data_IF_938755573756
#
_entry.id   IF_938755573756
#
_cell.length_a   1.000
_cell.length_b   1.000
_cell.length_c   1.000
_cell.angle_alpha   90.00
_cell.angle_beta   90.00
_cell.angle_gamma   90.00
#
_symmetry.space_group_name_H-M   'P 1'
#
loop_
_entity.id
_entity.type
_entity.pdbx_description
1 polymer ?
#
# COMPACT_ATOMS: atom_id res chain seq x y z
N UNK A 1 -10.33 8.68 -9.06
CA UNK A 1 -9.23 9.88 -8.29
C UNK A 1 -7.99 9.67 -9.90
N UNK A 2 -8.11 11.20 -10.20
CA UNK A 2 -7.12 11.78 -11.38
C UNK A 2 -6.01 12.01 -11.03
N UNK A 3 -4.05 11.62 -11.56
CA UNK A 3 -3.35 12.00 -11.11
C UNK A 3 -3.47 13.32 -10.69
N UNK A 4 -4.18 14.20 -11.03
CA UNK A 4 -4.52 15.82 -10.82
C UNK A 4 -4.63 15.80 -9.50
N UNK A 5 -5.82 15.12 -9.33
CA UNK A 5 -6.18 14.84 -7.55
C UNK A 5 -5.56 14.80 -6.57
N UNK A 6 -4.89 13.52 -7.40
CA UNK A 6 -3.29 13.05 -6.37
C UNK A 6 -1.97 13.64 -5.85
N UNK A 7 -2.38 14.79 -7.16
CA UNK A 7 -0.73 15.76 -7.01
C UNK A 7 -1.59 16.92 -6.27
N UNK A 8 -2.97 17.38 -6.16
CA UNK A 8 -3.43 18.38 -5.31
C UNK A 8 -3.52 17.89 -3.79
N UNK A 9 -4.51 16.50 -3.68
CA UNK A 9 -4.22 15.97 -2.27
C UNK A 9 -3.02 15.81 -1.49
N UNK A 10 -1.70 15.73 -2.33
CA UNK A 10 -0.32 15.77 -2.19
C UNK A 10 0.17 16.91 -1.64
N UNK A 11 -0.58 18.49 -2.20
CA UNK A 11 0.14 19.28 -1.82
C UNK A 11 -0.55 19.68 -0.68
N UNK A 12 -1.64 19.74 -0.01
CA UNK A 12 -2.27 20.60 0.43
C UNK A 12 -2.57 19.73 2.02
N UNK A 13 -2.34 18.34 1.45
CA UNK A 13 -2.23 17.68 3.02
C UNK A 13 -1.19 17.92 3.88
N UNK A 14 -1.42 17.76 5.40
CA UNK A 14 -0.60 18.25 6.75
C UNK A 14 0.33 16.79 6.69
N UNK A 15 1.30 17.73 6.90
CA UNK A 15 2.63 16.74 7.55
C UNK A 15 2.42 16.61 9.08
N UNK A 16 1.51 16.74 9.91
CA UNK A 16 1.37 17.13 11.26
C UNK A 16 0.68 15.91 12.08
N UNK A 17 0.44 15.18 10.93
CA UNK A 17 -0.91 13.86 11.27
C UNK A 17 -0.66 13.43 10.22
N UNK A 18 0.10 12.49 9.98
CA UNK A 18 0.03 11.55 8.82
C UNK A 18 -0.19 9.89 9.53
N UNK A 19 -1.62 9.81 9.29
CA UNK A 19 -2.50 8.29 9.91
C UNK A 19 -2.71 7.42 8.17
N UNK A 20 -3.27 7.03 8.45
CA UNK A 20 -3.78 5.44 7.61
C UNK A 20 -4.33 6.13 5.98
N UNK A 21 -5.33 7.40 6.06
CA UNK A 21 -5.44 8.10 5.18
C UNK A 21 -4.55 8.45 4.43
N UNK A 22 -3.74 9.46 4.56
CA UNK A 22 -2.64 9.62 4.48
C UNK A 22 -1.57 8.81 3.97
N UNK A 23 -1.32 7.91 4.63
CA UNK A 23 -1.02 6.79 3.98
C UNK A 23 -1.38 6.26 2.43
N UNK A 24 -2.40 5.65 2.31
CA UNK A 24 -3.46 5.50 1.45
C UNK A 24 -2.83 6.84 -0.28
N UNK A 25 -2.91 7.69 0.58
CA UNK A 25 -2.57 8.93 -0.92
C UNK A 25 -1.33 8.63 -0.93
N UNK A 26 -0.44 8.50 -0.12
CA UNK A 26 1.25 8.18 -0.58
C UNK A 26 0.93 6.63 -1.17
N UNK A 27 0.56 5.63 -0.83
CA UNK A 27 0.73 4.65 -1.50
C UNK A 27 0.10 4.50 -2.99
N UNK A 28 -0.81 5.10 -2.99
CA UNK A 28 -1.58 5.98 -4.86
C UNK A 28 -0.88 6.81 -5.63
N UNK A 29 -0.32 7.61 -4.86
CA UNK A 29 0.80 8.35 -5.53
C UNK A 29 2.01 7.83 -6.27
N UNK A 30 2.93 6.87 -5.13
CA UNK A 30 3.86 6.38 -5.68
C UNK A 30 3.39 5.18 -6.55
N UNK A 31 2.54 4.93 -6.87
CA UNK A 31 2.26 3.65 -7.74
C UNK A 31 2.09 4.24 -9.00
N UNK A 32 1.23 5.35 -9.25
CA UNK A 32 0.56 5.75 -10.22
C UNK A 32 2.22 6.93 -10.79
N UNK A 33 3.07 7.70 -10.06
CA UNK A 33 4.60 7.51 -10.63
C UNK A 33 5.28 6.54 -11.56
N UNK A 34 5.02 5.14 -10.96
CA UNK A 34 5.55 3.99 -11.17
C UNK A 34 5.00 3.73 -12.90
N UNK A 35 3.53 3.91 -12.98
CA UNK A 35 2.55 3.49 -13.90
C UNK A 35 2.28 5.03 -14.98
N UNK A 36 2.78 6.10 -14.78
CA UNK A 36 2.69 6.69 -16.02
C UNK A 36 3.61 7.05 -16.88
N UNK A 37 3.45 7.12 -17.85
CA UNK A 37 3.98 7.05 -18.86
C UNK A 37 5.04 8.36 -18.56
N UNK A 38 6.05 8.65 -19.24
CA UNK A 38 6.97 10.04 -19.74
C UNK A 38 5.90 10.97 -20.28
N UNK A 39 6.46 12.32 -19.11
CA UNK A 39 5.38 13.57 -19.91
C UNK A 39 5.26 14.48 -18.55
N UNK A 40 4.64 15.54 -19.03
CA UNK A 40 4.48 16.87 -17.99
C UNK A 40 3.85 16.32 -16.46
N UNK A 41 2.68 14.96 -16.61
CA UNK A 41 2.02 14.80 -15.60
C UNK A 41 2.66 13.98 -14.36
N UNK A 42 3.56 13.21 -15.24
CA UNK A 42 4.78 12.17 -14.41
C UNK A 42 5.47 13.54 -14.05
N UNK A 43 6.23 14.05 -14.71
CA UNK A 43 7.23 15.02 -13.83
C UNK A 43 6.36 16.19 -12.84
N UNK A 44 5.10 16.59 -13.20
CA UNK A 44 4.56 17.71 -11.67
C UNK A 44 4.23 16.54 -10.85
N UNK A 45 4.02 15.19 -11.05
CA UNK A 45 4.03 14.34 -9.65
C UNK A 45 5.10 14.13 -9.07
N UNK A 46 6.26 14.05 -9.90
CA UNK A 46 7.48 13.61 -9.35
C UNK A 46 7.83 14.76 -8.38
N UNK A 47 7.50 15.91 -8.72
CA UNK A 47 7.61 17.12 -8.36
C UNK A 47 6.67 17.14 -7.11
N UNK A 48 5.95 16.74 -6.58
CA UNK A 48 4.50 16.63 -5.72
C UNK A 48 5.40 15.90 -4.74
N UNK A 49 5.58 14.77 -5.10
CA UNK A 49 6.37 13.17 -4.10
C UNK A 49 7.33 14.36 -3.34
N UNK A 50 8.67 15.32 -4.67
CA UNK A 50 9.71 15.31 -3.43
C UNK A 50 9.62 16.61 -2.60
N UNK A 51 8.56 17.52 -3.32
CA UNK A 51 8.36 18.60 -2.48
C UNK A 51 7.73 18.63 -1.07
N UNK A 52 6.58 17.14 -1.32
CA UNK A 52 6.27 17.16 0.25
C UNK A 52 6.73 16.39 1.20
N UNK A 53 7.73 15.14 0.65
CA UNK A 53 8.63 14.36 1.52
C UNK A 53 9.75 15.23 2.01
N UNK A 54 10.11 16.59 1.63
CA UNK A 54 10.73 17.26 1.81
C UNK A 54 10.12 18.19 3.59
N UNK A 55 8.79 18.57 3.41
CA UNK A 55 8.19 18.92 4.50
C UNK A 55 8.00 17.63 5.38
N UNK A 56 8.14 16.51 5.22
CA UNK A 56 8.16 15.06 5.80
C UNK A 56 9.74 15.05 6.50
N UNK A 57 11.00 15.36 5.92
CA UNK A 57 11.97 15.28 6.57
C UNK A 57 12.22 15.39 8.23
N UNK A 58 11.41 16.87 8.40
CA UNK A 58 11.55 17.04 9.97
C UNK A 58 10.36 16.81 10.71
N UNK A 59 9.75 15.71 10.21
CA UNK A 59 8.58 15.22 10.92
C UNK A 59 8.33 13.60 11.79
N UNK A 60 8.46 13.82 12.77
CA UNK A 60 8.33 12.49 13.73
C UNK A 60 6.88 11.98 13.51
N UNK A 61 5.84 11.18 12.56
CA UNK A 61 4.51 11.07 13.15
C UNK A 61 4.32 9.81 13.77
N UNK A 62 3.73 9.36 14.32
CA UNK A 62 3.41 7.83 14.74
C UNK A 62 1.73 7.46 13.72
N UNK A 63 2.55 6.47 13.05
CA UNK A 63 1.24 5.29 12.30
C UNK A 63 1.14 4.48 13.43
N UNK A 64 -0.15 4.67 14.11
CA UNK A 64 -0.60 3.84 14.94
C UNK A 64 -1.28 2.89 14.59
N UNK A 65 -0.75 1.70 14.98
CA UNK A 65 -1.85 0.26 14.14
C UNK A 65 -0.61 -0.37 13.13
N UNK A 66 -0.42 -1.45 13.06
CA UNK A 66 0.45 -2.39 11.92
C UNK A 66 0.05 -2.59 10.89
N UNK A 67 -1.46 -2.13 10.41
CA UNK A 67 -2.28 -2.54 9.64
C UNK A 67 -2.58 -0.86 8.25
N UNK A 68 -1.56 -0.83 8.13
CA UNK A 68 -2.01 0.87 7.55
C UNK A 68 -0.70 1.25 6.17
N UNK A 69 -0.98 1.65 5.29
CA UNK A 69 -0.21 1.97 4.55
C UNK A 69 0.88 3.31 5.45
N UNK A 70 2.35 3.06 5.09
CA UNK A 70 2.72 4.09 5.80
C UNK A 70 2.83 5.53 4.48
N UNK A 71 2.46 6.34 5.05
CA UNK A 71 3.08 8.17 4.66
C UNK A 71 4.14 8.35 4.45
N UNK A 72 5.29 7.40 5.28
CA UNK A 72 6.36 7.80 5.60
C UNK A 72 7.49 7.01 4.62
N UNK A 73 6.72 6.16 3.66
CA UNK A 73 7.06 5.73 2.41
C UNK A 73 7.04 6.85 0.93
N UNK A 74 6.95 7.45 1.11
CA UNK A 74 7.22 8.97 0.35
C UNK A 74 8.65 9.30 0.79
N UNK A 75 9.49 8.98 1.29
CA UNK A 75 10.63 9.33 1.99
C UNK A 75 11.92 8.53 0.82
N UNK A 76 11.05 7.01 0.61
CA UNK A 76 11.62 5.82 -0.23
C UNK A 76 11.26 6.28 -1.97
N UNK A 77 10.17 7.12 -1.96
CA UNK A 77 9.98 7.66 -3.52
C UNK A 77 11.11 9.08 -3.38
N UNK A 78 11.00 9.74 -2.83
CA UNK A 78 12.01 10.69 -2.90
C UNK A 78 13.47 10.55 -2.96
N UNK A 79 14.31 9.57 -2.18
CA UNK A 79 15.01 8.75 -2.11
C UNK A 79 15.52 8.24 -3.74
N UNK A 80 14.60 7.61 -4.55
CA UNK A 80 14.51 6.80 -5.67
C UNK A 80 14.39 8.00 -6.50
N UNK A 81 14.37 8.69 -6.69
CA UNK A 81 13.76 10.04 -7.58
C UNK A 81 14.97 10.72 -7.58
N UNK A 82 15.84 11.00 -6.58
CA UNK A 82 16.44 12.41 -6.07
C UNK A 82 18.39 11.80 -6.24
N UNK A 83 18.12 10.69 -5.68
CA UNK A 83 19.70 9.96 -4.67
C UNK A 83 19.84 10.95 -3.79
N UNK A 84 19.35 11.52 -3.35
CA UNK A 84 19.53 12.27 -2.02
C UNK A 84 19.31 11.80 -0.61
N UNK A 85 20.89 11.49 -0.31
CA UNK A 85 21.01 10.48 0.87
C UNK A 85 20.57 10.98 2.15
N UNK A 86 20.04 12.24 2.43
CA UNK A 86 19.73 13.16 3.63
C UNK A 86 18.53 12.42 3.64
N UNK A 87 17.60 11.77 2.99
CA UNK A 87 16.57 11.13 2.83
C UNK A 87 16.25 9.91 3.47
N UNK A 88 17.96 9.10 3.59
CA UNK A 88 18.34 7.63 3.89
C UNK A 88 18.55 7.76 4.66
N UNK A 89 19.25 9.33 5.36
CA UNK A 89 19.31 9.68 7.09
C UNK A 89 18.37 9.71 7.82
N UNK A 90 17.06 10.35 7.21
CA UNK A 90 15.78 10.70 8.04
C UNK A 90 15.23 9.26 8.41
N UNK A 91 15.45 8.04 6.98
CA UNK A 91 14.92 7.07 7.09
C UNK A 91 15.20 5.98 8.50
N UNK A 92 16.46 6.10 8.50
CA UNK A 92 17.69 5.28 9.34
C UNK A 92 17.19 5.57 10.57
N UNK A 93 16.93 7.13 11.12
CA UNK A 93 16.61 7.62 12.21
C UNK A 93 15.17 7.41 12.62
N UNK A 94 14.24 7.50 11.77
CA UNK A 94 13.18 6.66 12.04
C UNK A 94 12.63 5.67 12.36
N UNK A 95 13.48 4.60 11.36
CA UNK A 95 13.84 3.09 11.57
C UNK A 95 14.04 3.00 12.77
N UNK A 96 15.28 3.29 13.74
CA UNK A 96 15.29 3.55 14.96
C UNK A 96 14.93 3.97 16.09
N UNK A 97 13.93 4.62 15.62
CA UNK A 97 12.87 5.38 16.41
C UNK A 97 12.09 4.00 17.51
N UNK A 98 11.61 4.52 18.53
CA UNK A 98 10.35 4.07 19.13
C UNK A 98 8.90 3.92 18.58
N UNK A 99 9.00 4.97 17.54
CA UNK A 99 7.90 5.36 16.33
C UNK A 99 7.15 4.23 15.54
N UNK A 100 6.49 3.70 15.59
CA UNK A 100 6.00 2.49 14.23
C UNK A 100 5.57 3.36 13.68
N UNK A 101 6.28 2.79 11.91
CA UNK A 101 6.04 3.55 10.73
C UNK A 101 5.22 2.51 10.01
N UNK A 102 5.02 1.31 10.15
CA UNK A 102 4.13 0.73 9.03
C UNK A 102 4.87 -0.77 8.17
N UNK A 103 4.40 -1.69 8.39
CA UNK A 103 5.51 -3.19 7.72
C UNK A 103 5.93 -2.65 6.31
N UNK A 104 4.85 -2.27 5.27
CA UNK A 104 5.91 -1.68 4.16
C UNK A 104 6.65 -0.96 4.54
N UNK A 105 6.82 0.50 5.34
CA UNK A 105 8.06 0.89 5.64
C UNK A 105 9.37 0.36 5.87
N UNK A 106 8.71 -0.49 6.90
CA UNK A 106 9.89 -1.68 7.41
C UNK A 106 10.76 -2.12 6.59
N UNK A 107 9.82 -3.12 5.34
CA UNK A 107 10.28 -3.82 4.65
C UNK A 107 11.06 -3.31 3.58
N UNK A 108 10.99 -1.88 2.73
CA UNK A 108 11.59 -0.57 2.31
C UNK A 108 12.54 -0.74 2.85
N UNK A 109 12.99 -0.67 4.72
CA UNK A 109 14.08 -0.16 5.20
C UNK A 109 15.46 -1.49 5.22
N UNK A 110 14.32 -2.39 5.36
CA UNK A 110 15.26 -4.08 4.83
C UNK A 110 15.98 -4.42 3.56
N UNK A 111 14.85 -3.43 2.77
CA UNK A 111 14.99 -4.32 1.12
C UNK A 111 16.01 -3.22 0.90
N UNK A 112 16.14 -1.85 1.16
CA UNK A 112 17.10 -1.37 0.73
C UNK A 112 18.47 -0.87 1.17
N UNK A 113 18.42 -1.04 2.72
CA UNK A 113 19.63 -0.89 3.57
C UNK A 113 19.82 -1.58 4.86
N UNK A 114 18.72 -2.31 5.16
CA UNK A 114 18.49 -3.48 6.20
C UNK A 114 19.66 -4.51 6.38
N UNK A 115 19.90 -5.26 4.72
CA UNK A 115 20.80 -6.07 5.21
C UNK A 115 19.53 -7.57 4.84
N UNK A 116 18.20 -7.18 5.31
CA UNK A 116 17.40 -7.96 5.46
C UNK A 116 16.81 -9.38 6.29
N UNK A 117 17.51 -9.03 7.60
CA UNK A 117 17.69 -9.54 8.73
C UNK A 117 16.06 -9.83 9.26
N UNK A 118 15.21 -8.84 9.13
CA UNK A 118 14.11 -9.03 9.45
C UNK A 118 12.99 -8.82 8.64
N UNK A 119 13.15 -9.75 7.50
CA UNK A 119 12.04 -9.67 7.11
C UNK A 119 11.14 -11.13 7.58
N UNK A 120 11.44 -11.97 8.23
CA UNK A 120 10.78 -13.12 8.65
C UNK A 120 9.95 -12.18 9.94
N UNK A 121 10.62 -11.31 10.10
CA UNK A 121 9.77 -11.22 11.89
C UNK A 121 8.85 -9.95 10.82
N UNK A 122 8.96 -9.33 10.23
CA UNK A 122 7.73 -8.85 9.48
C UNK A 122 6.56 -9.97 8.54
N UNK A 123 6.93 -10.91 8.03
CA UNK A 123 6.15 -11.62 7.59
C UNK A 123 4.87 -12.35 8.72
N UNK A 124 5.56 -12.51 10.03
CA UNK A 124 5.42 -13.20 11.10
C UNK A 124 4.20 -12.29 11.78
N UNK A 125 4.13 -11.22 11.37
CA UNK A 125 3.72 -9.91 12.05
C UNK A 125 2.42 -9.75 11.43
N UNK A 126 2.27 -10.15 9.76
CA UNK A 126 1.46 -10.10 8.73
C UNK A 126 0.46 -10.77 9.48
N UNK A 127 0.64 -12.22 9.54
CA UNK A 127 0.42 -13.38 9.81
C UNK A 127 -0.85 -13.71 11.10
N UNK A 128 -0.10 -12.66 11.92
CA UNK A 128 -0.68 -12.06 13.23
C UNK A 128 -1.52 -11.33 13.16
N UNK A 129 -1.46 -10.18 12.33
CA UNK A 129 -2.70 -9.28 11.86
C UNK A 129 -3.60 -10.04 11.11
N UNK A 130 -3.58 -10.94 10.46
CA UNK A 130 -4.17 -11.77 9.83
C UNK A 130 -5.53 -12.54 11.02
N UNK A 131 -5.24 -12.82 11.97
CA UNK A 131 -6.04 -13.66 12.76
C UNK A 131 -6.34 -12.84 14.00
N UNK A 132 -5.86 -11.48 13.72
CA UNK A 132 -6.67 -10.33 14.82
C UNK A 132 -8.20 -9.85 14.05
N UNK A 133 -9.15 -9.71 14.92
CA UNK A 133 -10.50 -9.22 14.35
C UNK A 133 -10.28 -7.65 13.95
N UNK A 134 -10.60 -7.76 12.79
CA UNK A 134 -10.85 -6.03 12.25
C UNK A 134 -12.03 -5.46 12.59
N UNK A 135 -12.47 -4.85 13.11
CA UNK A 135 -13.34 -4.32 13.41
C UNK A 135 -14.50 -3.45 12.28
N UNK A 136 -14.08 -3.30 11.27
CA UNK A 136 -14.70 -2.56 10.30
C UNK A 136 -14.05 -3.12 8.74
N UNK A 137 -14.63 -2.46 7.81
CA UNK A 137 -14.51 -2.81 6.15
C UNK A 137 -12.96 -2.03 5.90
N UNK A 138 -12.92 -1.06 6.65
CA UNK A 138 -12.05 0.00 6.33
C UNK A 138 -10.33 -0.46 6.83
N UNK A 139 -10.28 -1.04 8.33
CA UNK A 139 -8.96 -1.68 8.52
C UNK A 139 -8.46 -2.83 7.43
N UNK A 140 -9.61 -3.67 6.92
CA UNK A 140 -9.96 -4.76 6.17
C UNK A 140 -9.22 -4.13 4.68
N UNK A 141 -9.65 -3.39 4.48
CA UNK A 141 -8.71 -2.81 2.98
C UNK A 141 -7.74 -1.83 3.05
N UNK A 142 -7.62 -1.06 4.11
CA UNK A 142 -6.19 -0.80 4.04
C UNK A 142 -5.05 -1.93 4.93
N UNK A 143 -5.39 -3.18 5.43
CA UNK A 143 -4.41 -4.72 5.59
C UNK A 143 -4.33 -4.98 4.56
N UNK A 144 -5.38 -5.03 3.15
CA UNK A 144 -5.07 -5.72 2.05
C UNK A 144 -4.11 -4.49 1.44
N UNK A 145 -4.15 -3.24 1.35
CA UNK A 145 -2.92 -2.33 0.76
C UNK A 145 -1.68 -2.34 1.53
N UNK A 146 -1.83 -2.64 2.70
CA UNK A 146 -0.27 -2.61 3.55
C UNK A 146 0.47 -3.75 2.86
N UNK A 147 -0.37 -5.04 2.69
CA UNK A 147 -0.15 -6.26 2.22
C UNK A 147 0.29 -6.11 0.88
N UNK A 148 -0.05 -5.75 -0.14
CA UNK A 148 0.03 -5.30 -1.79
C UNK A 148 1.59 -4.55 -1.94
N UNK A 149 1.22 -3.38 -0.53
CA UNK A 149 2.76 -2.30 -0.72
C UNK A 149 4.27 -3.05 -0.29
N UNK A 150 3.73 -3.94 0.95
CA UNK A 150 4.96 -4.90 1.00
C UNK A 150 5.08 -6.00 0.11
N UNK A 151 4.58 -6.49 -0.52
CA UNK A 151 4.63 -7.42 -1.63
C UNK A 151 5.54 -6.66 -2.32
N UNK A 152 5.30 -5.34 -2.56
CA UNK A 152 6.12 -4.40 -3.52
C UNK A 152 7.07 -3.88 -3.28
N UNK A 153 7.42 -4.28 -1.73
CA UNK A 153 8.82 -3.53 -1.33
C UNK A 153 9.97 -4.89 -1.44
N UNK A 154 9.14 -6.15 -0.91
CA UNK A 154 10.42 -7.21 -0.58
C UNK A 154 11.23 -7.29 -2.37
N UNK A 155 12.44 -7.42 -1.75
CA UNK A 155 13.51 -8.28 -2.68
C UNK A 155 12.89 -10.05 -3.00
N UNK A 156 13.27 -10.01 -4.82
CA UNK A 156 13.20 -11.04 -4.92
C UNK A 156 13.96 -12.38 -4.79
N UNK A 157 14.93 -12.27 -4.04
CA UNK A 157 15.95 -13.51 -3.68
C UNK A 157 15.42 -13.86 -2.65
N UNK A 158 14.45 -13.99 -1.21
CA UNK A 158 13.76 -14.37 -0.45
C UNK A 158 12.55 -15.03 -0.53
N UNK A 159 12.11 -15.45 -1.98
CA UNK A 159 11.13 -16.50 -1.96
C UNK A 159 10.12 -16.80 -1.04
N UNK A 160 10.79 -17.65 -0.62
CA UNK A 160 9.70 -18.41 0.43
C UNK A 160 9.26 -17.25 1.24
N UNK A 161 9.27 -16.00 1.56
CA UNK A 161 8.26 -14.87 2.64
C UNK A 161 7.91 -14.04 1.28
N UNK A 162 8.67 -14.00 0.74
CA UNK A 162 7.14 -13.59 -0.57
C UNK A 162 6.00 -14.32 -1.06
N UNK A 163 6.32 -15.30 -1.17
CA UNK A 163 5.45 -16.44 -1.83
C UNK A 163 4.58 -16.63 -0.20
N UNK A 164 5.21 -16.57 1.08
CA UNK A 164 4.08 -16.18 2.23
C UNK A 164 2.81 -15.26 2.11
N UNK A 165 3.37 -14.30 1.85
CA UNK A 165 2.86 -12.66 1.39
C UNK A 165 1.59 -12.75 0.72
N UNK A 166 1.94 -13.40 -0.28
CA UNK A 166 1.19 -14.18 -1.71
C UNK A 166 0.23 -14.68 -1.14
N UNK A 167 0.58 -15.72 -0.71
CA UNK A 167 -0.54 -16.93 -0.30
C UNK A 167 -1.54 -16.22 0.81
N UNK A 168 -0.87 -15.36 0.96
CA UNK A 168 -2.04 -14.54 2.49
C UNK A 168 -2.62 -13.47 1.88
N UNK A 169 -2.31 -12.66 1.00
CA UNK A 169 -3.07 -11.85 0.10
C UNK A 169 -4.48 -12.47 -0.74
N UNK A 170 -3.93 -13.58 -1.14
CA UNK A 170 -4.94 -14.33 -1.96
C UNK A 170 -6.12 -14.36 -1.06
N UNK A 171 -5.75 -15.86 -0.27
CA UNK A 171 -6.12 -16.28 0.85
C UNK A 171 -7.34 -15.01 1.57
N UNK A 172 -7.21 -14.14 1.76
CA UNK A 172 -7.88 -12.73 2.32
C UNK A 172 -8.93 -12.12 0.95
N UNK A 173 -8.07 -12.34 0.03
CA UNK A 173 -8.88 -11.35 -1.08
C UNK A 173 -10.04 -12.62 -1.37
N UNK A 174 -9.70 -13.80 -1.13
CA UNK A 174 -10.74 -14.90 -1.85
C UNK A 174 -11.72 -14.98 -0.27
N UNK A 175 -11.43 -14.46 0.55
CA UNK A 175 -12.72 -14.89 1.72
C UNK A 175 -13.54 -13.45 1.96
N UNK A 176 -13.10 -12.16 0.89
CA UNK A 176 -13.75 -10.95 1.17
C UNK A 176 -14.14 -10.88 0.35
N UNK A 177 -14.11 -11.46 -1.34
CA UNK A 177 -15.02 -11.17 -2.38
C UNK A 177 -16.24 -12.53 -2.35
N UNK A 178 -15.76 -13.58 -1.10
CA UNK A 178 -16.94 -14.63 -0.71
C UNK A 178 -18.05 -14.15 0.14
N UNK A 179 -17.75 -13.39 1.22
CA UNK A 179 -18.12 -12.62 1.64
C UNK A 179 -19.07 -11.46 0.88
N UNK A 180 -18.32 -10.63 0.27
CA UNK A 180 -19.17 -9.59 -1.00
C UNK A 180 -20.45 -10.39 -1.57
N UNK A 181 -20.29 -11.60 -2.24
CA UNK A 181 -21.45 -12.68 -2.50
C UNK A 181 -22.10 -12.90 -1.93
N UNK A 182 -21.83 -13.11 -0.69
CA UNK A 182 -22.85 -14.13 0.31
C UNK A 182 -24.10 -12.55 0.77
N UNK A 183 -22.91 -11.50 0.74
CA UNK A 183 -24.10 -10.65 1.41
C UNK A 183 -25.27 -10.01 0.10
N UNK A 184 -24.73 -9.65 -1.11
CA UNK A 184 -25.49 -9.69 -2.17
C UNK A 184 -26.67 -10.90 -2.52
N UNK A 185 -26.46 -11.86 -1.50
CA UNK A 185 -27.89 -12.88 -1.89
C UNK A 185 -27.20 -13.57 -3.25
N UNK A 186 -26.48 -13.25 -3.98
CA UNK A 186 -25.96 -13.99 -5.40
C UNK A 186 -25.34 -14.67 -5.26
N UNK A 187 -25.29 -16.62 -5.48
CA UNK A 187 -24.90 -17.65 -5.45
C UNK A 187 -23.78 -16.94 -6.32
N UNK A 188 -22.10 -17.16 -6.04
CA UNK A 188 -21.04 -16.89 -6.53
C UNK A 188 -21.67 -17.90 -8.17
N UNK A 189 -22.18 -17.38 -9.00
CA UNK A 189 -21.95 -18.09 -10.96
C UNK A 189 -20.66 -17.70 -11.17
N UNK A 190 -19.82 -19.48 -11.75
CA UNK A 190 -18.48 -18.93 -12.47
C UNK A 190 -18.70 -18.34 -13.95
N UNK A 191 -19.63 -17.43 -14.08
CA UNK A 191 -19.72 -16.61 -15.37
C UNK A 191 -18.88 -15.71 -15.23
N UNK A 192 -18.50 -15.48 -16.29
CA UNK A 192 -17.33 -14.26 -16.67
C UNK A 192 -18.63 -13.20 -16.94
N UNK A 193 -18.34 -11.96 -15.97
CA UNK A 193 -18.57 -10.67 -16.30
C UNK A 193 -18.98 -9.82 -15.40
N UNK A 194 -19.53 -10.86 -14.60
CA UNK A 194 -20.76 -10.58 -13.37
C UNK A 194 -19.90 -10.85 -11.97
N UNK A 195 -20.37 -9.17 -10.86
CA UNK A 195 -19.04 -8.81 -9.99
C UNK A 195 -19.77 -8.03 -8.69
N UNK A 196 -19.00 -8.32 -7.88
CA UNK A 196 -20.01 -7.21 -6.44
C UNK A 196 -18.60 -6.42 -5.93
N UNK A 197 -18.90 -5.18 -5.80
CA UNK A 197 -18.16 -4.10 -4.37
C UNK A 197 -17.58 -5.28 -3.31
N UNK A 198 -16.20 -5.27 -3.36
CA UNK A 198 -16.04 -5.95 -1.95
C UNK A 198 -16.37 -5.50 -0.58
N UNK A 199 -16.20 -4.46 -0.57
CA UNK A 199 -16.90 -3.90 0.78
C UNK A 199 -18.17 -2.86 0.12
N UNK A 200 -18.70 -2.95 1.04
CA UNK A 200 -19.78 -2.11 0.96
C UNK A 200 -20.00 -0.51 1.29
N UNK A 201 -19.01 -0.21 2.22
CA UNK A 201 -18.47 1.02 2.43
C UNK A 201 -17.39 2.18 1.42
N UNK A 202 -17.71 2.69 0.45
CA UNK A 202 -17.45 3.57 -0.64
C UNK A 202 -15.80 3.52 -0.55
N UNK A 203 -15.44 4.30 0.58
CA UNK A 203 -14.22 4.60 1.00
C UNK A 203 -13.15 3.48 1.05
N UNK A 204 -13.77 2.24 1.81
CA UNK A 204 -13.37 1.12 2.07
C UNK A 204 -13.02 0.23 0.44
N UNK A 205 -14.24 0.58 -0.50
CA UNK A 205 -14.16 -0.21 -1.53
C UNK A 205 -12.67 0.88 -2.68
N UNK A 206 -12.74 2.03 -2.30
CA UNK A 206 -11.81 2.45 -2.92
C UNK A 206 -10.05 2.13 -2.72
N UNK A 207 -9.99 1.86 -1.08
CA UNK A 207 -8.76 1.34 -0.62
C UNK A 207 -8.70 0.12 -1.26
N UNK A 208 -9.74 -1.05 -1.26
CA UNK A 208 -9.56 -1.92 -1.85
C UNK A 208 -9.33 -2.46 -3.43
N UNK A 209 -9.89 -1.68 -4.23
CA UNK A 209 -9.94 -1.48 -4.98
C UNK A 209 -7.72 -1.09 -5.76
N UNK A 210 -7.32 0.01 -5.09
CA UNK A 210 -5.98 0.33 -5.14
C UNK A 210 -5.43 -0.73 -4.75
N UNK A 211 -5.62 -1.65 -3.75
CA UNK A 211 -5.03 -3.02 -3.07
C UNK A 211 -4.79 -4.27 -4.73
N UNK A 212 -6.29 -4.37 -4.87
CA UNK A 212 -6.02 -5.54 -5.87
C UNK A 212 -5.52 -4.98 -7.48
N UNK A 213 -5.93 -3.65 -7.40
CA UNK A 213 -4.81 -3.04 -8.78
C UNK A 213 -3.46 -3.31 -8.76
N UNK A 214 -2.97 -2.98 -7.55
CA UNK A 214 -1.70 -3.32 -7.52
C UNK A 214 -1.30 -4.87 -7.66
N UNK A 215 -2.02 -5.57 -6.97
CA UNK A 215 -1.55 -7.20 -7.02
C UNK A 215 -2.03 -7.47 -8.45
N UNK A 216 -2.96 -6.87 -9.43
CA UNK A 216 -3.16 -7.65 -11.23
C UNK A 216 -1.42 -7.53 -11.52
N UNK A 217 -1.21 -5.92 -10.97
CA UNK A 217 -0.30 -5.42 -11.73
C UNK A 217 1.38 -6.23 -11.37
N UNK A 218 1.22 -6.43 -9.85
CA UNK A 218 2.51 -7.42 -9.49
C UNK A 218 2.25 -8.70 -9.57
N UNK A 219 1.28 -9.23 -10.48
CA UNK A 219 0.98 -10.15 -10.81
C UNK A 219 0.81 -12.07 -9.51
N UNK A 220 0.23 -11.46 -8.23
CA UNK A 220 0.13 -11.16 -7.48
C UNK A 220 -1.14 -12.38 -7.44
N UNK A 221 -2.57 -11.64 -8.54
CA UNK A 221 -3.52 -12.42 -8.70
C UNK A 221 -3.46 -12.26 -10.32
N UNK A 222 -4.48 -13.18 -10.87
CA UNK A 222 -4.37 -13.26 -12.46
C UNK A 222 -5.75 -12.05 -12.66
N UNK A 223 -5.01 -10.84 -13.84
CA UNK A 223 -5.88 -9.89 -14.03
C UNK A 223 -7.02 -10.36 -14.63
N UNK A 224 -6.90 -11.29 -15.95
CA UNK A 224 -7.90 -11.76 -16.05
C UNK A 224 -9.65 -12.16 -15.49
N UNK A 225 -9.07 -12.39 -14.22
CA UNK A 225 -10.37 -13.25 -13.27
C UNK A 225 -10.77 -11.72 -12.31
N UNK A 226 -9.58 -10.58 -12.02
CA UNK A 226 -9.50 -9.99 -10.40
C UNK A 226 -9.52 -8.02 -11.17
N UNK A 227 -9.17 -7.92 -12.63
CA UNK A 227 -9.16 -6.47 -12.63
C UNK A 227 -10.46 -5.87 -13.12
N UNK A 228 -11.74 -6.69 -12.64
CA UNK A 228 -12.91 -6.05 -12.47
C UNK A 228 -13.24 -5.50 -11.02
N UNK A 229 -12.62 -5.99 -10.52
CA UNK A 229 -12.41 -5.54 -8.61
C UNK A 229 -11.34 -4.01 -8.73
N UNK A 230 -10.95 -4.01 -9.46
CA UNK A 230 -9.16 -2.79 -9.36
C UNK A 230 -10.20 -1.48 -10.11
N UNK A 231 -11.28 -1.89 -11.18
CA UNK A 231 -11.87 -0.44 -11.93
C UNK A 231 -13.11 -0.05 -12.22
N UNK A 232 -13.54 -0.11 -11.24
CA UNK A 232 -15.35 0.72 -10.60
C UNK A 232 -14.66 1.96 -9.88
N UNK A 233 -15.35 2.73 -10.87
CA UNK A 233 -16.22 4.40 -10.24
C UNK A 233 -17.31 4.22 -10.28
#
# INVERSE_FOLDING_TARGET
MTTRDIIDTLRYMSVESMGAPEGVIVSRAVWEYGTLPEGNEKEELKKAIVDKAEQMKDKKTAVDGCEYPSAMNLLYAAYNLTGDETYKSVITELEKSETYMGLAFDMNYETMFGGKEHYHALTVRFAELKKSDRNNEMQEALFMLALADTIAAIAEPVYELYRSLVDMFRDELGQLIDRAWEREGIMRKHISGEHVNIMADADAQSVMQLAVKKACALKVVLAEKYQVYAEQM
#
